data_IF_339285701075
#
_entry.id   IF_339285701075
#
_cell.length_a   1.000
_cell.length_b   1.000
_cell.length_c   1.000
_cell.angle_alpha   90.00
_cell.angle_beta   90.00
_cell.angle_gamma   90.00
#
_symmetry.space_group_name_H-M   'P 1'
#
loop_
_entity.id
_entity.type
_entity.pdbx_description
1 polymer ?
#
# COMPACT_ATOMS: atom_id res chain seq x y z
N UNK A 1 -3.07 -1.96 -11.54
CA UNK A 1 -1.95 -2.84 -10.69
C UNK A 1 -1.36 -4.16 -11.94
N UNK A 2 -2.46 -3.99 -13.24
CA UNK A 2 -1.83 -5.24 -13.87
C UNK A 2 -1.04 -5.00 -15.14
N UNK A 3 -0.25 -3.61 -15.04
CA UNK A 3 0.28 -2.73 -15.87
C UNK A 3 2.11 -3.50 -15.77
N UNK A 4 2.24 -3.97 -16.74
CA UNK A 4 3.85 -5.19 -16.23
C UNK A 4 5.04 -3.72 -15.97
N UNK A 5 4.58 -2.73 -16.04
CA UNK A 5 5.17 -1.65 -15.57
C UNK A 5 5.87 -1.96 -14.00
N UNK A 6 4.19 -1.80 -13.22
CA UNK A 6 4.24 -1.78 -11.92
C UNK A 6 4.93 -3.14 -11.40
N UNK A 7 3.61 -4.15 -12.07
CA UNK A 7 4.53 -5.42 -11.81
C UNK A 7 5.92 -5.63 -11.55
N UNK A 8 7.03 -5.44 -12.64
CA UNK A 8 8.48 -5.53 -12.45
C UNK A 8 8.91 -4.90 -11.06
N UNK A 9 8.03 -3.45 -10.98
CA UNK A 9 8.89 -2.84 -9.61
C UNK A 9 8.17 -3.35 -7.97
N UNK A 10 6.66 -3.98 -8.45
CA UNK A 10 6.07 -4.85 -7.31
C UNK A 10 6.73 -5.92 -7.06
N UNK A 11 7.60 -6.87 -7.60
CA UNK A 11 8.21 -7.93 -7.60
C UNK A 11 9.38 -7.36 -7.00
N UNK A 12 10.48 -6.17 -6.92
CA UNK A 12 11.55 -5.68 -5.92
C UNK A 12 10.68 -5.48 -4.06
N UNK A 13 9.54 -4.90 -4.06
CA UNK A 13 8.79 -4.90 -3.08
C UNK A 13 8.54 -5.99 -2.36
N UNK A 14 7.50 -7.01 -2.83
CA UNK A 14 7.28 -8.08 -2.52
C UNK A 14 8.10 -9.42 -2.65
N UNK A 15 9.27 -9.04 -3.24
CA UNK A 15 9.92 -10.73 -3.90
C UNK A 15 9.42 -11.31 -5.12
N UNK A 16 7.70 -11.15 -5.39
CA UNK A 16 7.24 -11.49 -6.46
C UNK A 16 6.38 -10.15 -7.02
N UNK A 17 5.20 -10.90 -7.96
CA UNK A 17 4.50 -9.94 -8.81
C UNK A 17 3.42 -10.23 -7.58
N UNK A 18 2.57 -8.73 -7.82
CA UNK A 18 1.48 -8.71 -6.77
C UNK A 18 0.43 -9.22 -7.67
N UNK A 19 -0.80 -9.43 -6.74
CA UNK A 19 -1.92 -10.12 -7.34
C UNK A 19 -2.37 -8.75 -8.22
N UNK A 20 -3.19 -8.61 -9.48
CA UNK A 20 -3.67 -7.76 -10.45
C UNK A 20 -4.67 -7.28 -9.30
N UNK A 21 -4.08 -6.42 -8.25
CA UNK A 21 -5.78 -5.70 -7.75
C UNK A 21 -5.14 -5.09 -5.90
N UNK A 22 -6.05 -3.83 -5.56
CA UNK A 22 -5.45 -3.66 -4.43
C UNK A 22 -6.90 -4.12 -3.39
N UNK A 23 -6.59 -4.46 -2.10
CA UNK A 23 -7.40 -4.21 -1.01
C UNK A 23 -7.54 -2.96 -0.53
N UNK A 24 -8.71 -2.50 -0.90
CA UNK A 24 -8.79 -0.85 -0.15
C UNK A 24 -9.03 -1.14 1.30
N UNK A 25 -8.84 -0.40 2.08
CA UNK A 25 -8.23 -0.45 3.59
C UNK A 25 -8.97 1.44 4.02
N UNK A 26 -9.70 1.11 4.60
CA UNK A 26 -10.31 2.50 5.32
C UNK A 26 -9.48 2.93 6.56
N UNK A 27 -9.16 3.77 6.86
CA UNK A 27 -7.76 3.84 7.56
C UNK A 27 -8.93 4.41 9.07
N UNK A 28 -8.64 3.50 10.24
CA UNK A 28 -9.05 4.18 11.18
C UNK A 28 -8.87 5.23 11.75
N UNK A 29 -9.94 5.81 12.98
CA UNK A 29 -9.50 7.74 13.28
C UNK A 29 -8.29 7.33 14.11
N UNK A 30 -8.07 6.78 15.25
CA UNK A 30 -7.01 6.35 15.74
C UNK A 30 -5.30 6.19 15.05
N UNK A 31 -5.49 5.53 14.10
CA UNK A 31 -4.08 5.67 12.95
C UNK A 31 -4.49 6.91 11.68
N UNK A 32 -4.79 7.51 11.99
CA UNK A 32 -4.64 8.42 10.91
C UNK A 32 -2.88 9.98 11.11
N UNK A 33 -2.75 9.51 12.16
CA UNK A 33 -1.59 10.06 12.01
C UNK A 33 -0.43 9.28 11.85
N UNK A 34 -0.24 8.10 11.59
CA UNK A 34 0.47 7.19 10.73
C UNK A 34 0.41 7.13 9.80
N UNK A 35 -0.78 6.99 9.60
CA UNK A 35 -1.43 7.38 7.74
C UNK A 35 -1.07 8.80 7.37
N UNK A 36 -1.22 9.64 7.80
CA UNK A 36 -0.71 11.44 7.33
C UNK A 36 0.92 10.92 7.66
N UNK A 37 1.65 10.20 8.62
CA UNK A 37 3.11 10.35 8.28
C UNK A 37 3.66 9.54 6.66
N UNK A 38 2.90 8.52 6.46
CA UNK A 38 3.31 7.77 5.70
C UNK A 38 3.27 8.85 4.31
N UNK A 39 1.79 9.07 3.93
CA UNK A 39 1.94 10.74 3.08
C UNK A 39 2.55 11.88 3.19
N UNK A 40 3.18 12.29 4.07
CA UNK A 40 4.49 12.83 4.06
C UNK A 40 5.45 12.44 3.83
N UNK A 41 6.14 11.29 3.98
CA UNK A 41 6.58 10.62 3.61
C UNK A 41 7.07 10.49 1.93
N UNK A 42 5.68 9.97 1.36
CA UNK A 42 5.48 9.59 0.06
C UNK A 42 5.40 11.37 -0.75
N UNK A 43 5.83 12.31 0.06
CA UNK A 43 6.10 13.75 -0.70
C UNK A 43 4.12 14.47 -1.16
N UNK A 44 3.48 14.30 -0.27
CA UNK A 44 2.02 14.50 -0.38
C UNK A 44 1.31 15.20 0.42
N UNK A 45 2.54 15.17 1.69
CA UNK A 45 2.08 15.94 2.88
C UNK A 45 3.45 17.03 3.17
N UNK A 46 3.28 17.96 3.75
CA UNK A 46 4.22 18.59 4.13
C UNK A 46 5.27 18.89 5.40
N UNK A 47 4.35 18.18 6.43
CA UNK A 47 4.88 17.48 7.34
C UNK A 47 5.69 16.72 7.51
N UNK A 48 6.59 16.79 8.87
CA UNK A 48 7.76 15.71 8.92
C UNK A 48 6.76 14.51 9.45
N UNK A 49 7.91 13.58 9.56
CA UNK A 49 7.57 12.30 10.06
C UNK A 49 8.61 11.68 11.01
N UNK A 50 8.02 11.54 12.65
CA UNK A 50 8.58 10.80 13.35
C UNK A 50 8.73 9.10 12.74
N UNK A 51 8.12 8.39 11.90
CA UNK A 51 7.72 7.34 11.64
C UNK A 51 9.08 6.24 11.01
N UNK A 52 9.68 5.51 11.45
CA UNK A 52 11.43 4.80 10.82
C UNK A 52 10.71 3.68 9.87
N UNK A 53 9.84 3.98 9.10
CA UNK A 53 9.82 3.14 7.71
C UNK A 53 10.59 3.06 6.35
N UNK A 54 10.83 2.11 5.80
CA UNK A 54 11.60 2.16 4.53
C UNK A 54 10.45 2.34 3.21
N UNK A 55 10.85 3.67 2.62
CA UNK A 55 9.88 3.33 1.63
C UNK A 55 10.59 3.53 0.37
N UNK A 56 9.49 2.87 -0.40
CA UNK A 56 10.05 1.80 -2.12
C UNK A 56 9.22 2.86 -3.21
N UNK A 57 10.07 3.60 -4.18
CA UNK A 57 9.75 4.63 -5.00
C UNK A 57 8.84 3.40 -5.75
N UNK A 58 7.72 3.63 -6.56
CA UNK A 58 7.54 3.13 -7.73
C UNK A 58 7.16 3.94 -8.90
N UNK A 59 7.88 4.07 -9.60
CA UNK A 59 8.21 5.13 -10.88
C UNK A 59 7.15 4.72 -11.61
N UNK A 60 6.06 6.25 -11.96
CA UNK A 60 5.28 6.00 -13.24
C UNK A 60 5.89 5.98 -14.53
N UNK A 61 4.82 5.91 -15.52
CA UNK A 61 5.50 5.95 -16.97
C UNK A 61 4.10 6.69 -17.54
N UNK A 62 4.78 6.48 -19.50
CA UNK A 62 3.69 6.43 -20.22
C UNK A 62 3.49 5.71 -21.27
N UNK A 63 2.42 5.87 -21.24
CA UNK A 63 1.70 4.96 -23.04
C UNK A 63 0.74 5.07 -23.34
N UNK A 64 0.72 4.79 -25.34
CA UNK A 64 -0.28 5.65 -26.04
C UNK A 64 -0.60 6.90 -25.73
N UNK A 65 0.42 7.82 -25.42
CA UNK A 65 0.06 9.53 -24.95
C UNK A 65 -0.59 9.97 -23.42
N UNK A 66 -1.02 8.53 -22.60
CA UNK A 66 -1.59 8.96 -21.06
C UNK A 66 -0.83 8.80 -20.41
N UNK A 67 -0.29 9.73 -19.08
CA UNK A 67 0.51 9.31 -18.52
C UNK A 67 0.47 8.79 -17.24
N UNK A 68 0.85 7.52 -16.34
CA UNK A 68 0.09 6.83 -15.17
C UNK A 68 1.31 7.48 -14.01
N UNK A 69 0.26 7.52 -13.02
CA UNK A 69 1.30 8.47 -11.95
C UNK A 69 2.44 7.36 -11.23
N UNK A 70 3.22 7.75 -10.69
CA UNK A 70 3.71 6.61 -9.53
C UNK A 70 3.16 6.38 -8.28
N UNK A 71 3.87 6.05 -7.43
CA UNK A 71 3.67 5.39 -5.72
C UNK A 71 4.45 5.93 -4.86
N UNK A 72 4.33 5.36 -3.94
CA UNK A 72 5.51 5.07 -2.67
C UNK A 72 4.84 3.79 -2.31
N UNK A 73 5.70 2.73 -1.84
CA UNK A 73 5.27 1.52 -1.37
C UNK A 73 6.09 1.16 -0.13
N UNK A 74 5.35 1.10 1.38
CA UNK A 74 5.93 0.53 2.62
C UNK A 74 5.53 -0.52 2.54
N UNK A 75 6.35 -1.46 3.18
CA UNK A 75 6.54 -3.07 3.48
C UNK A 75 6.10 -3.05 4.96
N UNK A 76 4.91 -4.59 4.72
CA UNK A 76 4.55 -4.95 6.10
C UNK A 76 3.82 -5.97 6.02
N UNK A 77 2.60 -6.43 6.86
CA UNK A 77 1.92 -7.81 6.76
C UNK A 77 0.59 -7.55 7.38
N UNK A 78 -0.29 -8.03 7.17
CA UNK A 78 -1.83 -8.00 7.33
C UNK A 78 -2.09 -9.00 7.88
N UNK A 79 -3.22 -9.19 8.74
CA UNK A 79 -3.84 -9.98 9.33
C UNK A 79 -5.63 -9.56 9.58
N UNK A 80 -6.32 -10.30 9.66
CA UNK A 80 -7.75 -10.36 10.69
C UNK A 80 -8.05 -10.86 11.66
N UNK A 81 -8.45 -10.23 12.91
CA UNK A 81 -8.51 -10.68 14.35
C UNK A 81 -6.81 -11.35 14.57
N UNK A 82 -7.05 -12.14 15.06
CA UNK A 82 -6.01 -12.79 15.66
C UNK A 82 -5.64 -14.42 14.70
N UNK A 83 -5.86 -13.47 12.99
CA UNK A 83 -5.73 -14.98 12.12
C UNK A 83 -4.04 -15.11 11.73
N UNK A 84 -3.88 -15.69 10.56
CA UNK A 84 -2.84 -16.02 9.92
C UNK A 84 -2.41 -14.52 9.39
N UNK A 85 -0.52 -13.89 9.26
CA UNK A 85 -0.41 -12.82 9.05
C UNK A 85 -0.23 -12.78 7.51
N UNK A 86 0.08 -12.32 6.38
CA UNK A 86 0.00 -11.56 5.53
C UNK A 86 1.52 -11.22 4.67
N UNK A 87 2.03 -11.10 3.86
CA UNK A 87 2.80 -10.53 3.15
C UNK A 87 1.89 -9.38 2.51
N UNK A 88 2.42 -8.02 2.57
CA UNK A 88 1.64 -6.88 1.97
C UNK A 88 2.94 -5.97 1.78
N UNK A 89 2.14 -4.90 0.85
CA UNK A 89 2.74 -3.25 1.20
C UNK A 89 1.31 -2.77 1.14
N UNK A 90 1.64 -1.08 1.62
CA UNK A 90 0.73 -0.08 1.49
C UNK A 90 1.18 0.68 0.26
N UNK A 91 0.89 0.86 -1.09
CA UNK A 91 0.64 2.06 -1.74
C UNK A 91 0.21 3.41 -1.55
N UNK A 92 0.98 4.26 -1.48
CA UNK A 92 0.57 5.78 -1.30
C UNK A 92 0.59 6.02 -2.96
N UNK A 93 -0.33 6.48 -3.54
CA UNK A 93 -0.45 6.62 -4.76
C UNK A 93 -0.27 8.48 -5.12
N UNK A 94 1.10 8.50 -6.02
CA UNK A 94 1.37 10.12 -6.38
C UNK A 94 0.16 11.49 -6.52
N UNK A 95 -0.88 10.65 -7.39
CA UNK A 95 -2.05 11.40 -7.48
C UNK A 95 -3.30 10.92 -6.78
N UNK A 96 -2.79 10.20 -5.63
CA UNK A 96 -4.57 10.06 -4.96
C UNK A 96 -5.27 11.37 -4.33
N UNK A 97 -6.50 11.47 -4.36
CA UNK A 97 -7.45 11.83 -3.76
C UNK A 97 -8.21 11.80 -2.74
N UNK A 98 -7.83 10.16 -2.11
CA UNK A 98 -8.60 9.82 -0.95
C UNK A 98 -7.27 10.23 0.11
N UNK A 99 -7.82 10.59 1.12
CA UNK A 99 -6.84 11.09 2.43
C UNK A 99 -7.00 9.95 3.38
N UNK A 100 -7.81 8.95 3.34
CA UNK A 100 -8.33 8.16 4.89
C UNK A 100 -8.34 6.50 4.00
N UNK A 101 -7.66 5.97 2.73
CA UNK A 101 -8.16 4.61 2.24
C UNK A 101 -6.44 4.67 1.75
N UNK A 102 -5.97 3.49 2.85
CA UNK A 102 -5.23 2.43 1.68
C UNK A 102 -4.87 1.45 1.09
N UNK A 103 -4.15 1.83 -0.21
CA UNK A 103 -4.14 0.58 -1.26
C UNK A 103 -3.16 -0.40 -0.84
N UNK A 104 -3.30 -1.66 -0.53
CA UNK A 104 -2.95 -2.81 -0.08
C UNK A 104 -2.49 -3.79 -1.25
N UNK A 105 -1.61 -3.96 -1.31
CA UNK A 105 -0.77 -4.46 -2.38
C UNK A 105 -0.22 -5.94 -1.66
N UNK A 106 -0.50 -7.41 -2.20
CA UNK A 106 -0.15 -8.68 -1.55
C UNK A 106 0.34 -9.67 -2.97
N UNK A 107 1.25 -10.41 -3.18
CA UNK A 107 1.58 -11.49 -4.02
C UNK A 107 -0.12 -12.66 -4.20
N UNK A 108 -0.89 -12.12 -3.31
CA UNK A 108 -1.89 -13.11 -2.87
C UNK A 108 -3.21 -12.10 -3.30
N UNK A 109 -4.25 -13.09 -3.75
CA UNK A 109 -5.32 -12.43 -3.23
C UNK A 109 -5.90 -12.40 -2.66
N UNK A 110 -5.83 -11.03 -1.40
CA UNK A 110 -6.02 -11.29 -0.25
C UNK A 110 -7.57 -11.04 0.58
N UNK A 111 -8.30 -11.22 -0.57
CA UNK A 111 -9.88 -11.35 -0.21
C UNK A 111 -10.24 -12.68 -0.40
N UNK A 112 -9.45 -13.73 -0.46
CA UNK A 112 -9.48 -14.97 -0.49
C UNK A 112 -9.30 -15.97 0.68
N UNK A 113 -7.70 -15.20 0.96
CA UNK A 113 -6.62 -15.54 1.98
C UNK A 113 -7.47 -14.92 3.33
N UNK A 114 -7.61 -13.64 3.45
CA UNK A 114 -8.01 -13.31 5.03
C UNK A 114 -9.64 -13.40 4.27
N UNK A 115 -10.31 -13.84 5.47
CA UNK A 115 -11.44 -14.20 5.20
C UNK A 115 -12.26 -13.35 6.13
N UNK A 116 -12.46 -11.96 5.41
CA UNK A 116 -13.11 -10.39 5.49
C UNK A 116 -13.79 -10.18 4.61
N UNK A 117 -15.01 -9.85 4.82
CA UNK A 117 -15.45 -8.83 4.16
C UNK A 117 -15.75 -7.22 4.15
N UNK A 118 -16.60 -6.39 3.45
CA UNK A 118 -16.37 -5.32 3.90
C UNK A 118 -16.85 -4.40 4.65
N UNK A 119 -16.51 -4.05 5.48
CA UNK A 119 -16.72 -3.35 6.96
C UNK A 119 -15.76 -4.18 8.54
N UNK A 120 -15.59 -5.31 7.62
CA UNK A 120 -14.64 -5.93 8.63
C UNK A 120 -13.46 -5.06 9.05
N UNK A 121 -12.72 -5.37 9.84
CA UNK A 121 -11.35 -5.11 10.71
C UNK A 121 -10.42 -5.66 10.39
N UNK A 122 -9.30 -5.01 9.62
CA UNK A 122 -7.80 -5.82 9.42
C UNK A 122 -6.88 -4.87 10.44
N UNK A 123 -5.61 -5.76 10.69
CA UNK A 123 -4.86 -5.23 11.46
C UNK A 123 -3.16 -5.24 10.43
N UNK A 124 -2.90 -3.71 10.19
CA UNK A 124 -1.66 -3.75 9.35
C UNK A 124 -0.31 -3.35 10.15
N UNK A 125 0.42 -4.02 10.17
CA UNK A 125 1.72 -3.83 10.61
C UNK A 125 3.22 -3.34 9.75
N UNK A 126 3.76 -2.34 9.66
CA UNK A 126 4.60 -1.78 8.49
C UNK A 126 6.29 -2.79 9.26
N UNK A 127 6.80 -2.77 8.16
CA UNK A 127 8.10 -3.45 8.94
C UNK A 127 9.07 -1.55 8.53
N UNK A 128 9.14 -1.61 9.74
CA UNK A 128 10.40 -0.55 10.59
C UNK A 128 11.69 -0.58 9.70
N UNK A 129 11.80 0.68 9.58
CA UNK A 129 13.57 0.90 8.95
C UNK A 129 15.11 0.25 10.08
#
# INVERSE_FOLDING_TARGET
MSQNHYQTQFKKVLGVGAWPGTLNVEVGTENKLEFRSLRAISGLESEESDVSVEAHKIEGFERDGRSFGGATAFKGRICRDSGDWYDCAILIPDLTRHTSTAEVISSSFLREILPCSDGDLVHIELKLA
#
